data_IF_914964630787
#
_entry.id   IF_914964630787
#
_cell.length_a   1.000
_cell.length_b   1.000
_cell.length_c   1.000
_cell.angle_alpha   90.00
_cell.angle_beta   90.00
_cell.angle_gamma   90.00
#
_symmetry.space_group_name_H-M   'P 1'
#
loop_
_entity.id
_entity.type
_entity.pdbx_description
1 polymer ?
#
# COMPACT_ATOMS: atom_id res chain seq x y z
N UNK A 1 -10.49 48.52 -1.35
CA UNK A 1 -9.72 47.63 -2.22
C UNK A 1 -9.70 46.61 -1.61
N UNK A 2 -9.18 46.79 -0.33
CA UNK A 2 -8.66 45.45 0.01
C UNK A 2 -9.60 44.56 0.54
N UNK A 3 -11.11 44.69 1.25
CA UNK A 3 -12.10 43.75 1.51
C UNK A 3 -12.51 43.36 -0.02
N UNK A 4 -12.54 43.71 -1.27
CA UNK A 4 -12.77 43.10 -2.43
C UNK A 4 -12.47 42.28 -2.65
N UNK A 5 -10.83 42.40 -2.75
CA UNK A 5 -9.59 41.41 -3.19
C UNK A 5 -10.24 39.97 -2.36
N UNK A 6 -10.49 40.10 -0.60
CA UNK A 6 -10.50 39.30 -0.14
C UNK A 6 -12.12 38.36 -0.06
N UNK A 7 -12.87 38.60 -0.27
CA UNK A 7 -13.86 38.15 -0.66
C UNK A 7 -14.06 38.01 -1.98
N UNK A 8 -13.39 37.30 -3.02
CA UNK A 8 -13.31 36.98 -3.76
C UNK A 8 -12.18 35.69 -3.57
N UNK A 9 -11.55 35.67 -2.62
CA UNK A 9 -10.87 34.93 -2.76
C UNK A 9 -11.21 33.70 -1.64
N UNK A 10 -12.15 34.61 -1.04
CA UNK A 10 -12.16 33.42 0.75
C UNK A 10 -13.78 34.34 0.99
N UNK A 11 -14.39 32.81 0.65
CA UNK A 11 -16.17 33.29 1.17
C UNK A 11 -16.40 32.17 2.37
N UNK A 12 -17.22 32.55 3.44
CA UNK A 12 -17.98 31.29 3.86
C UNK A 12 -18.14 30.04 3.41
N UNK A 13 -17.68 29.16 4.31
CA UNK A 13 -18.05 27.83 3.60
C UNK A 13 -16.63 27.38 2.82
N UNK A 14 -15.64 27.73 2.53
CA UNK A 14 -14.62 27.36 2.07
C UNK A 14 -13.48 26.65 3.33
N UNK A 15 -13.21 25.56 2.70
CA UNK A 15 -12.01 25.14 3.35
C UNK A 15 -10.65 25.44 2.89
N UNK A 16 -10.05 25.63 4.12
CA UNK A 16 -8.83 26.68 3.83
C UNK A 16 -7.74 25.98 4.62
N UNK A 17 -6.32 25.72 4.52
CA UNK A 17 -5.37 25.62 5.09
C UNK A 17 -4.30 26.83 5.06
N UNK A 18 -3.54 26.74 6.59
CA UNK A 18 -2.83 27.83 6.73
C UNK A 18 -1.45 27.13 8.06
N UNK A 19 -1.10 26.54 7.70
CA UNK A 19 -0.26 25.76 8.73
C UNK A 19 0.34 26.65 9.10
N UNK A 20 1.19 27.54 8.95
CA UNK A 20 1.62 28.78 9.96
C UNK A 20 1.13 28.91 10.87
N UNK A 21 -0.29 29.26 10.97
CA UNK A 21 -0.92 29.66 11.51
C UNK A 21 -2.34 28.47 12.42
N UNK A 22 -1.77 27.23 12.07
CA UNK A 22 -2.49 25.84 12.96
C UNK A 22 -3.72 26.18 12.32
N UNK A 23 -4.23 26.52 10.96
CA UNK A 23 -5.47 26.54 10.50
C UNK A 23 -5.61 25.07 9.80
N UNK A 24 -6.78 24.86 10.12
CA UNK A 24 -7.24 23.77 8.79
C UNK A 24 -8.64 23.50 9.03
N UNK A 25 -9.31 24.14 8.18
CA UNK A 25 -10.80 24.09 8.32
C UNK A 25 -11.68 24.68 7.71
N UNK A 26 -12.73 24.66 8.07
CA UNK A 26 -14.00 25.54 7.03
C UNK A 26 -14.04 27.12 7.46
N UNK A 27 -14.21 27.92 7.18
CA UNK A 27 -14.71 29.58 6.82
C UNK A 27 -16.06 29.69 7.70
N UNK A 28 -16.21 30.04 8.54
CA UNK A 28 -17.74 30.16 8.98
C UNK A 28 -18.11 31.86 9.01
N UNK A 29 -17.04 33.17 8.87
CA UNK A 29 -17.27 34.55 8.50
C UNK A 29 -16.26 35.22 8.37
N UNK A 30 -16.42 35.68 7.17
CA UNK A 30 -15.58 37.27 6.81
C UNK A 30 -15.74 38.33 7.62
N UNK A 31 -15.19 39.25 8.12
CA UNK A 31 -15.76 40.47 8.38
C UNK A 31 -14.45 41.45 7.95
N UNK A 32 -14.72 42.69 8.48
CA UNK A 32 -13.93 43.90 8.09
C UNK A 32 -12.37 43.27 8.62
N UNK A 33 -12.40 43.09 9.98
CA UNK A 33 -11.86 42.96 11.07
C UNK A 33 -11.00 41.51 11.20
N UNK A 34 -11.97 40.86 11.22
CA UNK A 34 -11.74 39.49 11.41
C UNK A 34 -12.17 38.26 10.33
N UNK A 35 -11.29 37.21 10.02
CA UNK A 35 -12.03 35.16 9.60
C UNK A 35 -11.94 34.55 10.66
N UNK A 36 -13.24 33.92 10.97
CA UNK A 36 -13.22 33.12 11.95
C UNK A 36 -13.00 31.78 11.07
N UNK A 37 -12.24 30.55 11.12
CA UNK A 37 -12.27 29.74 10.42
C UNK A 37 -12.62 28.58 11.88
N UNK A 38 -13.32 27.43 11.55
CA UNK A 38 -13.91 26.13 12.69
C UNK A 38 -12.60 24.91 11.86
N UNK A 39 -11.68 24.87 12.82
CA UNK A 39 -10.80 23.79 12.37
C UNK A 39 -11.53 22.59 12.20
N UNK A 40 -10.64 21.47 11.45
CA UNK A 40 -11.28 19.49 12.03
C UNK A 40 -11.24 19.09 13.49
N UNK A 41 -10.60 19.88 14.30
CA UNK A 41 -9.99 19.34 15.68
C UNK A 41 -11.62 20.22 16.59
N UNK A 42 -12.60 20.52 16.03
CA UNK A 42 -13.70 21.66 16.29
C UNK A 42 -12.92 22.45 17.28
N UNK A 43 -11.52 23.66 17.08
CA UNK A 43 -11.52 24.79 17.72
C UNK A 43 -11.89 25.58 16.36
N UNK A 44 -12.08 26.70 17.27
CA UNK A 44 -12.26 28.64 16.41
C UNK A 44 -10.90 29.05 16.71
N UNK A 45 -10.49 29.30 14.77
CA UNK A 45 -9.36 30.30 14.87
C UNK A 45 -9.74 31.50 14.33
N UNK A 46 -9.46 32.70 14.99
CA UNK A 46 -10.05 33.83 14.40
C UNK A 46 -8.49 34.50 14.05
N UNK A 47 -8.50 35.01 12.95
CA UNK A 47 -6.97 35.82 12.16
C UNK A 47 -7.39 36.71 11.25
N UNK A 48 -6.90 37.90 11.27
CA UNK A 48 -6.82 39.43 10.53
C UNK A 48 -6.88 38.91 9.14
N UNK A 49 -7.47 39.76 8.57
CA UNK A 49 -7.79 39.64 6.94
C UNK A 49 -6.92 39.95 6.18
N UNK A 50 -6.01 40.86 7.04
CA UNK A 50 -4.06 41.58 6.41
C UNK A 50 -3.31 39.90 6.20
N UNK A 51 -3.31 38.89 7.04
CA UNK A 51 -2.79 38.08 7.10
C UNK A 51 -2.83 37.05 6.13
N UNK A 52 -4.21 37.03 5.12
CA UNK A 52 -4.75 36.11 3.80
C UNK A 52 -4.03 37.11 2.80
N UNK A 53 -3.61 37.89 3.07
CA UNK A 53 -3.22 38.82 1.56
C UNK A 53 -1.82 38.97 2.18
N UNK A 54 -1.03 38.83 3.22
CA UNK A 54 0.45 38.96 3.57
C UNK A 54 0.83 37.03 3.37
N UNK A 55 0.46 36.35 3.64
CA UNK A 55 1.06 35.15 3.85
C UNK A 55 0.02 34.12 2.67
N UNK A 56 0.90 33.26 2.26
CA UNK A 56 0.29 32.25 1.01
C UNK A 56 -0.79 31.10 1.95
N UNK A 57 -2.32 30.97 1.67
CA UNK A 57 -3.07 29.83 1.88
C UNK A 57 -3.40 28.94 1.52
N UNK A 58 -3.50 27.91 1.16
CA UNK A 58 -4.20 26.72 0.57
C UNK A 58 -6.04 27.37 0.31
N UNK A 59 -7.02 27.13 -0.30
CA UNK A 59 -8.12 27.27 -1.01
C UNK A 59 -8.80 25.96 -1.58
N UNK A 60 -9.05 24.89 -0.80
CA UNK A 60 -9.67 23.81 -1.26
C UNK A 60 -11.12 23.54 -2.12
N UNK A 61 -11.56 24.97 -2.29
CA UNK A 61 -13.14 25.10 -3.32
C UNK A 61 -12.38 24.46 -4.24
N UNK A 62 -11.48 24.78 -5.10
CA UNK A 62 -11.55 24.11 -6.40
C UNK A 62 -11.06 22.64 -6.61
N UNK A 63 -10.91 22.21 -5.39
CA UNK A 63 -10.98 20.38 -5.48
C UNK A 63 -12.02 19.87 -5.48
N UNK A 64 -12.76 20.89 -4.56
CA UNK A 64 -14.26 20.45 -4.57
C UNK A 64 -15.22 20.13 -5.62
N UNK A 65 -15.12 21.24 -6.50
CA UNK A 65 -15.33 22.07 -8.16
C UNK A 65 -14.67 20.99 -8.88
N UNK A 66 -13.93 20.75 -8.95
CA UNK A 66 -12.67 19.92 -9.66
C UNK A 66 -13.23 18.35 -9.79
N UNK A 67 -12.52 17.60 -11.02
CA UNK A 67 -13.14 16.44 -11.07
C UNK A 67 -13.07 15.43 -9.92
N UNK A 68 -11.75 15.84 -9.01
CA UNK A 68 -11.24 14.48 -8.30
C UNK A 68 -10.76 15.02 -7.43
N UNK A 69 -10.26 14.85 -6.36
CA UNK A 69 -9.46 14.60 -5.25
C UNK A 69 -7.91 13.84 -4.79
N UNK A 70 -6.84 14.45 -5.12
CA UNK A 70 -5.60 13.98 -5.35
C UNK A 70 -5.00 13.02 -4.48
N UNK A 71 -4.57 11.55 -4.90
CA UNK A 71 -3.94 10.83 -4.31
C UNK A 71 -2.30 10.97 -5.12
N UNK A 72 -1.45 11.14 -3.72
CA UNK A 72 -0.19 11.16 -3.92
C UNK A 72 0.61 10.26 -2.95
N UNK A 73 0.93 8.56 -2.97
CA UNK A 73 1.65 8.23 -2.20
C UNK A 73 2.60 7.64 -2.49
N UNK A 74 3.71 7.19 -2.19
CA UNK A 74 4.08 6.41 -2.73
C UNK A 74 5.22 5.00 -1.25
N UNK A 75 5.32 3.77 -1.84
CA UNK A 75 5.27 2.46 -1.51
C UNK A 75 7.26 2.23 -1.80
N UNK A 76 8.06 1.81 -0.73
CA UNK A 76 9.28 2.13 -1.64
C UNK A 76 10.06 0.39 -1.46
N UNK A 77 9.99 0.16 -2.96
CA UNK A 77 10.92 -0.82 -2.95
C UNK A 77 12.50 -1.51 -2.73
N UNK A 78 12.22 -2.07 -2.10
CA UNK A 78 14.35 -2.56 -2.06
C UNK A 78 14.60 -3.20 -3.18
N UNK A 79 15.62 -2.73 -3.29
CA UNK A 79 16.54 -2.36 -4.40
C UNK A 79 17.25 -3.81 -4.37
N UNK A 80 17.51 -4.76 -4.15
CA UNK A 80 18.03 -5.89 -4.20
C UNK A 80 17.08 -7.24 -4.70
N UNK A 81 15.94 -6.76 -4.77
CA UNK A 81 14.96 -7.56 -4.94
C UNK A 81 14.65 -7.40 -6.79
N UNK A 82 15.06 -6.52 -7.48
CA UNK A 82 14.74 -5.57 -8.87
C UNK A 82 15.54 -6.80 -9.54
N UNK A 83 15.34 -7.18 -10.29
CA UNK A 83 16.17 -7.85 -11.73
C UNK A 83 14.99 -8.03 -13.01
N UNK A 84 16.20 -8.71 -13.77
CA UNK A 84 15.77 -8.84 -14.81
C UNK A 84 14.76 -10.24 -15.01
N UNK A 85 13.56 -10.16 -15.59
CA UNK A 85 13.19 -11.61 -15.76
C UNK A 85 13.58 -12.59 -16.40
N UNK A 86 13.36 -13.93 -16.24
CA UNK A 86 13.27 -15.05 -16.86
C UNK A 86 12.57 -15.40 -17.73
N UNK A 87 12.83 -16.26 -18.59
CA UNK A 87 11.49 -16.56 -19.53
C UNK A 87 10.37 -17.60 -18.64
N UNK A 88 10.42 -18.19 -17.61
CA UNK A 88 9.78 -18.98 -16.61
C UNK A 88 9.11 -18.04 -15.63
N UNK A 89 9.51 -16.74 -16.02
CA UNK A 89 9.04 -15.67 -14.81
C UNK A 89 8.17 -15.06 -16.18
N UNK A 90 8.76 -15.03 -17.12
CA UNK A 90 7.70 -13.87 -17.74
C UNK A 90 6.32 -14.88 -18.28
N UNK A 91 6.52 -16.39 -18.38
CA UNK A 91 5.27 -16.91 -19.09
C UNK A 91 4.39 -16.93 -17.30
N UNK A 92 4.61 -16.92 -16.32
CA UNK A 92 4.44 -16.65 -15.35
C UNK A 92 3.24 -15.32 -14.99
N UNK A 93 3.85 -14.41 -15.36
CA UNK A 93 3.30 -12.83 -15.37
C UNK A 93 2.45 -12.71 -16.62
N UNK A 94 2.66 -13.73 -17.53
CA UNK A 94 1.80 -13.44 -18.66
C UNK A 94 0.07 -14.05 -18.12
N UNK A 95 0.08 -14.89 -16.82
CA UNK A 95 -1.47 -15.55 -16.80
C UNK A 95 -1.75 -13.89 -15.71
N UNK A 96 -1.17 -13.21 -15.50
CA UNK A 96 -1.92 -11.52 -14.99
C UNK A 96 -2.57 -11.23 -15.80
N UNK A 97 -3.89 -10.85 -15.87
CA UNK A 97 -5.08 -10.27 -17.36
C UNK A 97 -3.99 -8.97 -17.12
N UNK A 98 -3.75 -8.00 -16.04
CA UNK A 98 -3.30 -6.50 -16.28
C UNK A 98 -2.21 -6.18 -17.12
N UNK A 99 -1.75 -7.30 -17.38
CA UNK A 99 0.04 -6.97 -17.72
C UNK A 99 0.18 -7.84 -18.85
N UNK A 100 -0.51 -8.93 -19.58
CA UNK A 100 -0.20 -10.10 -20.22
C UNK A 100 -0.54 -8.73 -21.75
N UNK A 101 -1.20 -8.33 -22.15
CA UNK A 101 -1.13 -7.47 -22.79
C UNK A 101 0.10 -6.74 -23.15
N UNK A 102 0.94 -5.74 -21.76
CA UNK A 102 1.82 -4.84 -22.22
C UNK A 102 3.10 -6.10 -22.48
N UNK A 103 3.56 -7.26 -21.95
CA UNK A 103 3.86 -8.05 -22.25
C UNK A 103 4.30 -8.30 -23.58
N UNK A 104 3.01 -8.63 -24.43
CA UNK A 104 2.76 -8.85 -25.97
C UNK A 104 3.07 -7.96 -26.90
N UNK A 105 2.88 -6.47 -26.05
CA UNK A 105 3.66 -5.53 -26.80
C UNK A 105 5.00 -5.24 -27.09
N UNK A 106 5.61 -5.27 -25.83
CA UNK A 106 6.77 -5.35 -25.63
C UNK A 106 7.54 -6.55 -26.48
N UNK A 107 7.23 -7.53 -26.30
CA UNK A 107 7.94 -8.72 -27.13
C UNK A 107 7.48 -7.83 -28.42
N UNK A 108 6.65 -8.08 -29.13
CA UNK A 108 6.83 -7.49 -30.21
C UNK A 108 7.44 -5.80 -30.95
N UNK A 109 7.97 -5.30 -29.99
CA UNK A 109 8.93 -3.98 -30.15
C UNK A 109 10.12 -4.63 -29.78
N UNK A 110 10.48 -5.49 -28.97
CA UNK A 110 12.02 -6.20 -29.51
C UNK A 110 11.97 -6.82 -30.60
N UNK A 111 11.30 -7.83 -30.86
CA UNK A 111 11.35 -8.39 -32.50
C UNK A 111 11.60 -7.77 -33.75
N UNK A 112 11.06 -6.47 -33.43
CA UNK A 112 10.92 -5.22 -34.53
C UNK A 112 12.07 -4.83 -34.20
N UNK A 113 12.83 -4.42 -33.40
CA UNK A 113 14.11 -3.67 -32.94
C UNK A 113 15.30 -4.85 -33.28
N UNK A 114 14.91 -5.76 -33.10
CA UNK A 114 15.86 -7.25 -33.12
C UNK A 114 16.23 -7.00 -34.67
N UNK A 115 15.24 -7.39 -35.74
CA UNK A 115 15.29 -7.08 -37.17
C UNK A 115 15.37 -5.76 -38.02
N UNK A 116 15.71 -4.70 -37.43
CA UNK A 116 15.95 -3.68 -38.14
C UNK A 116 17.52 -3.01 -37.79
N UNK A 117 18.14 -3.91 -36.83
CA UNK A 117 19.38 -3.03 -36.42
C UNK A 117 20.95 -3.77 -37.04
N UNK A 118 21.97 -3.61 -37.54
CA UNK A 118 23.01 -3.70 -37.75
C UNK A 118 23.55 -5.20 -36.31
N UNK A 119 22.83 -5.25 -34.73
CA UNK A 119 23.33 -6.01 -34.11
C UNK A 119 21.84 -5.97 -32.97
N UNK A 120 21.02 -7.06 -34.21
CA UNK A 120 20.33 -7.69 -33.55
C UNK A 120 20.13 -8.37 -31.75
N UNK A 121 20.84 -9.19 -31.98
CA UNK A 121 21.17 -9.64 -30.21
C UNK A 121 21.51 -8.89 -29.37
N UNK A 122 22.28 -7.60 -29.67
CA UNK A 122 22.14 -6.52 -28.72
C UNK A 122 21.23 -5.77 -28.06
N UNK A 123 20.28 -5.34 -29.43
CA UNK A 123 19.05 -4.49 -29.45
C UNK A 123 18.45 -5.36 -28.71
N UNK A 124 17.98 -6.85 -28.56
CA UNK A 124 17.02 -7.41 -27.71
C UNK A 124 17.30 -7.14 -26.31
N UNK A 125 18.85 -7.41 -25.74
CA UNK A 125 19.00 -7.34 -24.59
C UNK A 125 18.72 -5.94 -24.24
N UNK A 126 18.44 -4.95 -24.64
CA UNK A 126 18.56 -3.50 -24.39
C UNK A 126 16.72 -3.61 -24.04
N UNK A 127 15.94 -4.67 -24.76
CA UNK A 127 14.23 -4.56 -24.50
C UNK A 127 13.40 -5.87 -23.28
N UNK A 128 15.06 -6.35 -22.61
CA UNK A 128 14.63 -7.18 -21.44
C UNK A 128 13.91 -6.25 -20.06
N UNK A 129 12.93 -6.89 -19.72
CA UNK A 129 11.74 -6.69 -18.65
C UNK A 129 12.66 -6.83 -17.66
N UNK A 130 11.87 -6.31 -16.36
CA UNK A 130 12.65 -6.30 -15.12
C UNK A 130 11.09 -6.37 -14.73
N UNK A 131 11.05 -7.42 -13.67
CA UNK A 131 10.15 -7.36 -12.71
C UNK A 131 9.52 -6.10 -11.69
N UNK A 132 10.24 -5.08 -11.80
CA UNK A 132 9.68 -4.17 -11.41
C UNK A 132 8.92 -3.00 -12.60
N UNK A 133 9.27 -3.35 -13.70
CA UNK A 133 8.64 -2.87 -15.03
C UNK A 133 7.37 -3.21 -15.09
N UNK A 134 7.07 -4.70 -14.86
CA UNK A 134 5.87 -5.40 -14.45
C UNK A 134 5.23 -5.07 -13.88
N UNK A 135 5.53 -4.31 -12.82
CA UNK A 135 4.76 -4.09 -11.34
C UNK A 135 4.05 -2.88 -11.80
N UNK A 136 5.14 -2.09 -12.79
CA UNK A 136 4.62 -0.77 -12.25
C UNK A 136 3.73 -0.49 -13.69
N UNK A 137 3.44 -1.79 -14.95
CA UNK A 137 2.58 -1.36 -16.15
C UNK A 137 1.18 -2.62 -15.10
N UNK A 138 1.48 -2.93 -14.18
CA UNK A 138 0.46 -3.68 -13.42
C UNK A 138 -0.46 -2.43 -12.97
N UNK A 139 0.09 -2.01 -11.89
CA UNK A 139 -0.58 -0.66 -11.13
C UNK A 139 -1.22 0.12 -12.41
N UNK A 140 -0.53 0.89 -13.49
CA UNK A 140 -0.98 1.90 -14.51
C UNK A 140 -2.12 1.18 -14.99
N UNK A 141 -2.55 -0.21 -14.98
CA UNK A 141 -3.45 -0.57 -15.63
C UNK A 141 -4.13 -1.26 -15.15
N UNK A 142 -4.12 -1.29 -13.53
CA UNK A 142 -5.14 -1.44 -12.29
C UNK A 142 -5.87 -0.30 -12.13
N UNK A 143 -4.89 1.13 -11.55
CA UNK A 143 -5.19 2.13 -11.49
C UNK A 143 -6.74 2.70 -12.39
N UNK A 144 -6.29 2.21 -14.08
CA UNK A 144 -7.22 2.25 -15.15
C UNK A 144 -8.68 1.89 -14.83
N UNK A 145 -8.33 0.39 -14.12
CA UNK A 145 -9.60 -0.35 -14.16
C UNK A 145 -10.82 0.42 -13.16
N UNK A 146 -10.32 0.74 -12.17
CA UNK A 146 -10.91 1.17 -10.93
C UNK A 146 -11.69 2.28 -11.41
N UNK A 147 -12.92 2.15 -10.85
CA UNK A 147 -13.70 3.44 -11.39
C UNK A 147 -13.73 4.34 -10.81
N UNK A 148 -13.24 4.27 -9.51
CA UNK A 148 -13.02 5.10 -8.34
C UNK A 148 -11.99 6.61 -8.53
N UNK A 149 -11.11 5.97 -9.40
CA UNK A 149 -9.99 6.90 -10.05
C UNK A 149 -10.40 7.56 -11.49
N UNK A 150 -10.49 8.68 -11.49
CA UNK A 150 -10.89 9.69 -12.51
C UNK A 150 -10.25 9.74 -13.40
N UNK A 151 -10.59 9.09 -14.52
CA UNK A 151 -9.52 9.19 -16.38
C UNK A 151 -9.49 10.23 -16.65
N UNK A 152 -10.03 11.05 -16.48
CA UNK A 152 -9.95 12.46 -17.20
C UNK A 152 -8.60 13.45 -16.82
N UNK A 153 -8.24 12.90 -15.27
CA UNK A 153 -7.03 13.88 -14.68
C UNK A 153 -6.03 12.69 -14.76
N UNK A 154 -4.44 13.67 -14.32
CA UNK A 154 -3.45 12.48 -14.10
C UNK A 154 -3.13 11.58 -13.59
N UNK A 155 -3.35 10.49 -14.31
CA UNK A 155 -2.83 9.01 -13.66
C UNK A 155 -2.17 8.38 -13.83
N UNK A 156 -1.21 8.35 -13.19
CA UNK A 156 0.81 7.49 -13.21
C UNK A 156 0.93 6.96 -12.12
N UNK A 157 2.03 5.91 -12.41
CA UNK A 157 2.63 5.14 -11.70
C UNK A 157 4.56 5.55 -12.11
N UNK A 158 5.07 6.27 -11.39
CA UNK A 158 6.58 6.48 -11.52
C UNK A 158 7.26 6.24 -10.39
N UNK A 159 8.50 6.11 -11.07
CA UNK A 159 9.58 6.12 -10.10
C UNK A 159 10.17 7.41 -9.40
N UNK A 160 10.34 7.53 -8.18
CA UNK A 160 11.26 8.83 -7.49
C UNK A 160 12.44 8.58 -7.60
N UNK A 161 13.40 8.98 -7.22
CA UNK A 161 14.62 9.07 -6.98
C UNK A 161 15.01 7.97 -5.78
N UNK A 162 16.24 6.75 -6.20
CA UNK A 162 16.34 5.87 -5.14
C UNK A 162 16.79 6.61 -3.91
N UNK A 163 16.26 6.39 -2.62
CA UNK A 163 16.79 6.36 -1.22
C UNK A 163 17.66 5.22 -1.11
N UNK A 164 18.10 5.84 0.54
CA UNK A 164 18.41 4.63 1.29
C UNK A 164 17.61 3.32 2.19
N UNK A 165 16.17 3.89 2.23
CA UNK A 165 14.91 3.03 1.85
C UNK A 165 14.63 2.92 1.01
N UNK A 166 15.22 2.48 -0.56
CA UNK A 166 14.89 1.88 -1.54
C UNK A 166 14.29 2.25 -2.80
N UNK A 167 13.25 2.11 -3.56
CA UNK A 167 12.93 2.60 -4.72
C UNK A 167 11.69 3.29 -4.34
N UNK A 168 11.34 4.46 -4.31
CA UNK A 168 9.79 4.88 -3.61
C UNK A 168 9.19 4.48 -5.27
N UNK A 169 8.20 3.79 -5.33
CA UNK A 169 7.31 3.68 -6.37
C UNK A 169 5.97 4.92 -5.96
N UNK A 170 5.89 6.06 -7.03
CA UNK A 170 4.77 6.34 -5.99
C UNK A 170 3.22 6.59 -7.32
N UNK A 171 2.43 6.41 -6.54
CA UNK A 171 1.17 6.63 -6.71
C UNK A 171 0.76 8.09 -7.27
N UNK A 172 -0.21 8.09 -8.40
CA UNK A 172 -0.30 9.63 -8.45
C UNK A 172 -1.32 9.50 -9.65
N UNK A 173 -2.90 9.67 -8.72
CA UNK A 173 -4.03 9.70 -9.54
C UNK A 173 -5.08 10.70 -8.54
N UNK A 174 -6.77 10.56 -9.15
CA UNK A 174 -7.33 11.44 -8.45
C UNK A 174 -8.41 10.51 -8.35
N UNK A 175 -9.09 10.79 -6.99
CA UNK A 175 -10.70 10.16 -6.68
C UNK A 175 -11.24 10.48 -7.27
N UNK A 176 -12.53 9.94 -7.57
CA UNK A 176 -13.69 10.77 -8.06
C UNK A 176 -14.84 11.11 -6.78
N UNK A 177 -14.26 10.16 -5.77
CA UNK A 177 -14.42 10.69 -4.10
C UNK A 177 -14.12 11.35 -3.67
N UNK A 178 -14.52 12.45 -2.89
CA UNK A 178 -14.21 13.69 -3.12
C UNK A 178 -14.29 14.14 -1.24
N UNK A 179 -15.23 13.68 -0.59
CA UNK A 179 -15.47 13.39 0.54
C UNK A 179 -14.40 13.10 1.63
N UNK A 180 -14.49 13.34 2.74
CA UNK A 180 -13.11 12.85 3.52
C UNK A 180 -13.29 11.53 3.70
N UNK A 181 -14.20 10.97 4.22
CA UNK A 181 -13.78 9.66 4.98
C UNK A 181 -13.98 8.42 3.71
N UNK A 182 -14.73 8.94 3.45
CA UNK A 182 -15.47 7.80 1.90
C UNK A 182 -13.48 8.00 0.91
N UNK A 183 -13.04 9.38 1.15
CA UNK A 183 -11.64 8.96 0.14
C UNK A 183 -10.74 8.37 1.00
N UNK A 184 -10.71 8.45 2.53
CA UNK A 184 -9.75 7.70 3.09
C UNK A 184 -10.06 6.25 3.20
N UNK A 185 -11.16 5.41 2.79
CA UNK A 185 -11.54 4.69 2.54
C UNK A 185 -10.71 4.09 1.26
N UNK A 186 -11.13 4.82 0.37
CA UNK A 186 -10.74 4.76 -1.11
C UNK A 186 -9.15 4.18 -1.08
N UNK A 187 -8.05 5.36 -0.38
CA UNK A 187 -7.16 4.93 -0.36
C UNK A 187 -6.15 3.73 0.13
N UNK A 188 -7.29 3.57 1.47
CA UNK A 188 -6.15 2.76 2.49
C UNK A 188 -6.85 1.21 1.43
N UNK A 189 -8.08 1.38 0.60
CA UNK A 189 -7.97 -0.25 -0.18
C UNK A 189 -6.78 -0.17 -1.38
N UNK A 190 -6.85 0.67 -1.99
CA UNK A 190 -5.71 0.73 -2.96
C UNK A 190 -4.57 0.40 -2.50
N UNK A 191 -4.24 1.19 -1.51
CA UNK A 191 -2.62 0.82 -0.58
C UNK A 191 -2.64 -0.48 0.02
N UNK A 192 -3.80 -1.06 0.28
CA UNK A 192 -3.79 -2.79 0.72
C UNK A 192 -3.64 -3.04 -0.29
N UNK A 193 -4.53 -3.43 -1.16
CA UNK A 193 -3.82 -4.07 -2.31
C UNK A 193 -2.86 -3.86 -3.05
N UNK A 194 -2.31 -2.21 -3.48
CA UNK A 194 -0.50 -2.23 -4.14
C UNK A 194 0.22 -3.19 -2.84
N UNK A 195 0.46 -3.28 -1.89
CA UNK A 195 1.16 -3.82 -0.68
C UNK A 195 0.73 -5.28 -0.82
N UNK A 196 0.10 -5.94 -1.15
CA UNK A 196 -0.43 -7.31 -1.03
C UNK A 196 0.28 -7.78 -2.35
N UNK A 197 -0.02 -7.02 -3.76
CA UNK A 197 0.66 -7.44 -4.97
C UNK A 197 1.81 -7.17 -5.22
N UNK A 198 2.62 -6.68 -4.16
CA UNK A 198 4.14 -6.62 -4.68
C UNK A 198 4.95 -8.08 -5.01
N UNK A 199 4.45 -8.83 -3.82
CA UNK A 199 5.56 -10.58 -3.68
C UNK A 199 5.24 -11.17 -5.23
N UNK A 200 3.97 -10.97 -5.46
CA UNK A 200 3.52 -11.56 -6.69
C UNK A 200 4.62 -11.47 -8.12
N UNK A 201 5.08 -9.92 -8.04
CA UNK A 201 6.39 -9.05 -8.82
C UNK A 201 7.70 -10.20 -8.86
N UNK A 202 7.71 -10.86 -7.69
CA UNK A 202 9.26 -11.01 -6.84
C UNK A 202 10.25 -10.07 -6.45
N UNK A 203 9.11 -8.96 -5.67
CA UNK A 203 9.48 -7.85 -4.95
C UNK A 203 9.29 -7.81 -3.77
N UNK A 204 9.91 -7.08 -3.30
CA UNK A 204 10.15 -6.98 -1.66
C UNK A 204 10.02 -5.70 -1.32
N UNK A 205 9.10 -5.26 -0.39
CA UNK A 205 8.87 -3.81 0.29
C UNK A 205 10.28 -3.45 1.36
N UNK A 206 10.56 -2.45 1.10
CA UNK A 206 11.95 -2.43 2.20
C UNK A 206 11.32 -1.79 3.50
N UNK A 207 11.52 -2.64 4.62
CA UNK A 207 11.54 -2.08 5.91
C UNK A 207 12.71 -2.24 6.77
N UNK A 208 12.92 -1.33 7.78
CA UNK A 208 13.63 -1.22 8.88
C UNK A 208 14.02 -2.34 9.28
N UNK A 209 15.16 -3.12 9.31
CA UNK A 209 15.41 -3.94 10.82
C UNK A 209 14.29 -3.95 11.77
N UNK A 210 13.61 -4.72 12.23
CA UNK A 210 13.27 -4.59 13.44
C UNK A 210 14.35 -5.77 15.09
N UNK A 211 14.06 -5.27 15.79
CA UNK A 211 14.72 -6.12 16.61
C UNK A 211 14.68 -7.33 17.00
N UNK A 212 13.80 -7.88 16.56
CA UNK A 212 13.27 -9.53 16.26
C UNK A 212 14.14 -9.89 15.31
N UNK A 213 14.26 -9.30 14.04
CA UNK A 213 15.34 -9.56 12.83
C UNK A 213 16.50 -9.57 13.53
N UNK A 214 17.06 -8.98 14.19
CA UNK A 214 18.45 -9.22 14.71
C UNK A 214 18.91 -10.39 15.74
N UNK A 215 17.36 -10.64 16.44
CA UNK A 215 17.43 -11.73 16.68
C UNK A 215 17.32 -13.26 16.19
N UNK A 216 16.47 -13.14 15.62
CA UNK A 216 16.95 -14.26 14.07
C UNK A 216 17.63 -14.66 13.47
N UNK A 217 18.94 -13.65 13.60
CA UNK A 217 20.09 -13.37 12.83
C UNK A 217 21.27 -14.45 14.18
N UNK A 218 21.13 -13.75 15.04
CA UNK A 218 21.83 -14.35 15.99
C UNK A 218 21.17 -15.63 16.64
N UNK A 219 20.04 -16.03 16.32
CA UNK A 219 20.12 -17.73 16.83
C UNK A 219 21.05 -18.57 15.64
N UNK A 220 21.33 -19.72 15.84
CA UNK A 220 21.66 -20.67 14.98
C UNK A 220 20.48 -21.34 13.77
N UNK A 221 21.00 -20.62 12.76
CA UNK A 221 20.20 -21.85 11.92
C UNK A 221 20.27 -23.40 12.29
N UNK A 222 19.48 -24.10 11.81
CA UNK A 222 19.13 -25.21 11.92
C UNK A 222 19.54 -25.90 10.58
N UNK A 223 20.74 -26.61 11.04
CA UNK A 223 21.45 -26.96 9.68
C UNK A 223 19.90 -27.95 8.88
N UNK A 224 20.82 -27.73 7.66
CA UNK A 224 20.07 -28.37 6.54
C UNK A 224 19.97 -29.55 6.88
N UNK A 225 18.52 -29.97 6.80
CA UNK A 225 17.68 -31.15 7.14
C UNK A 225 19.01 -32.69 5.52
N UNK A 226 19.72 -32.91 6.67
CA UNK A 226 20.49 -33.89 5.07
C UNK A 226 19.38 -34.70 4.48
N UNK A 227 19.28 -35.01 3.56
CA UNK A 227 18.36 -35.74 2.81
C UNK A 227 18.79 -37.04 3.90
N UNK A 228 17.53 -37.66 4.31
CA UNK A 228 17.61 -39.06 4.78
C UNK A 228 17.31 -39.63 3.49
N UNK A 229 18.34 -40.77 3.43
CA UNK A 229 18.44 -41.75 2.28
C UNK A 229 16.75 -42.56 2.30
N UNK A 230 16.52 -42.21 1.33
CA UNK A 230 15.35 -43.19 1.23
C UNK A 230 15.58 -44.63 0.67
N UNK A 231 16.14 -45.75 1.86
CA UNK A 231 16.03 -47.03 1.77
C UNK A 231 16.51 -47.46 2.81
N UNK A 232 15.74 -48.25 3.66
CA UNK A 232 15.64 -49.15 4.36
C UNK A 232 14.42 -49.62 5.27
N UNK A 233 13.40 -49.95 4.15
CA UNK A 233 12.37 -50.54 4.45
C UNK A 233 11.84 -51.76 3.73
N UNK A 234 13.01 -52.90 3.63
CA UNK A 234 12.34 -53.99 2.99
C UNK A 234 13.42 -55.04 3.63
N UNK A 235 13.03 -55.32 4.72
CA UNK A 235 13.63 -56.88 4.86
C UNK A 235 12.86 -57.14 6.65
N UNK A 236 12.02 -57.66 6.78
CA UNK A 236 11.43 -58.59 7.72
C UNK A 236 9.67 -58.59 7.68
N UNK A 237 10.02 -59.55 7.14
CA UNK A 237 8.11 -60.43 7.58
C UNK A 237 8.60 -61.80 6.90
N UNK A 238 8.55 -62.26 8.45
CA UNK A 238 8.48 -63.76 8.61
C UNK A 238 8.42 -63.98 10.00
N UNK A 239 7.52 -64.94 10.47
CA UNK A 239 7.54 -65.92 11.54
C UNK A 239 7.20 -64.94 12.69
N UNK A 240 6.03 -64.56 14.03
CA UNK A 240 5.62 -65.88 14.68
C UNK A 240 3.91 -65.39 14.82
N UNK A 241 3.41 -66.43 14.75
CA UNK A 241 1.60 -66.74 15.38
C UNK A 241 1.91 -66.79 16.79
N UNK A 242 1.03 -66.31 17.57
CA UNK A 242 0.62 -67.51 18.53
C UNK A 242 -0.32 -66.48 20.30
N UNK A 243 -1.71 -66.42 20.03
CA UNK A 243 -2.35 -66.99 21.00
C UNK A 243 -2.51 -65.82 22.16
N UNK A 244 -3.99 -65.94 21.88
CA UNK A 244 -4.93 -65.29 23.28
C UNK A 244 -5.10 -64.47 24.55
N UNK A 245 -5.76 -63.68 24.77
CA UNK A 245 -7.14 -64.15 26.09
C UNK A 245 -7.35 -62.72 26.39
N UNK A 246 -8.72 -62.03 26.03
CA UNK A 246 -9.49 -61.63 27.21
C UNK A 246 -9.30 -60.74 28.69
N UNK A 247 -9.67 -59.79 28.43
CA UNK A 247 -10.58 -59.49 29.64
C UNK A 247 -11.19 -58.00 29.47
N UNK A 248 -12.50 -57.71 29.67
CA UNK A 248 -13.13 -56.90 29.91
C UNK A 248 -12.97 -56.12 31.28
N UNK A 249 -13.47 -54.89 31.64
CA UNK A 249 -14.41 -54.33 32.67
C UNK A 249 -13.76 -52.69 32.26
N UNK A 250 -15.03 -51.79 32.25
CA UNK A 250 -15.74 -51.03 32.72
C UNK A 250 -15.71 -50.23 33.88
N UNK A 251 -16.55 -49.33 33.25
CA UNK A 251 -16.88 -47.82 34.68
C UNK A 251 -16.65 -46.79 33.75
N UNK A 252 -17.75 -46.11 33.20
CA UNK A 252 -18.45 -44.75 33.90
C UNK A 252 -18.41 -43.94 34.73
N UNK A 253 -18.10 -42.81 34.50
CA UNK A 253 -18.84 -41.65 34.74
C UNK A 253 -18.44 -40.30 34.24
N UNK A 254 -19.47 -39.11 34.18
CA UNK A 254 -19.80 -38.24 33.82
C UNK A 254 -19.63 -36.79 34.60
N UNK A 255 -18.81 -35.66 34.69
CA UNK A 255 -19.97 -34.47 34.90
C UNK A 255 -19.04 -33.30 34.51
N UNK A 256 -19.55 -32.35 33.59
CA UNK A 256 -20.16 -31.47 33.72
C UNK A 256 -19.73 -30.38 34.68
N UNK A 257 -19.91 -29.00 33.84
CA UNK A 257 -19.58 -27.87 34.52
C UNK A 257 -19.09 -26.83 33.56
N UNK A 258 -19.94 -26.24 32.99
CA UNK A 258 -19.83 -24.97 32.37
C UNK A 258 -20.22 -23.58 33.45
N UNK A 259 -19.98 -22.31 33.21
CA UNK A 259 -18.96 -21.78 33.39
C UNK A 259 -19.01 -20.60 34.81
N UNK A 260 -18.82 -19.06 35.03
CA UNK A 260 -19.46 -17.81 34.33
C UNK A 260 -18.32 -17.21 34.23
N UNK A 261 -19.02 -16.09 33.49
CA UNK A 261 -18.51 -14.59 33.10
C UNK A 261 -18.40 -13.47 34.25
N UNK A 262 -17.61 -12.89 33.98
CA UNK A 262 -17.93 -11.26 34.66
C UNK A 262 -16.81 -10.55 34.32
N UNK A 263 -17.20 -9.32 33.59
CA UNK A 263 -16.29 -7.85 33.91
C UNK A 263 -16.98 -7.47 35.21
N UNK A 264 -15.91 -5.80 35.91
CA UNK A 264 -16.43 -4.96 35.64
C UNK A 264 -15.22 -3.75 35.89
N UNK A 265 -15.21 -2.74 35.08
CA UNK A 265 -15.13 -1.59 35.31
C UNK A 265 -14.38 -0.85 35.91
N UNK A 266 -13.86 0.29 35.81
CA UNK A 266 -13.73 1.35 36.27
C UNK A 266 -12.09 1.71 37.17
N UNK A 267 -11.53 2.82 36.18
CA UNK A 267 -11.22 4.48 36.65
C UNK A 267 -9.96 4.32 37.37
N UNK A 268 -9.20 5.34 36.61
CA UNK A 268 -8.32 6.33 37.34
C UNK A 268 -7.80 7.34 36.67
N UNK A 269 -8.10 8.28 36.44
CA UNK A 269 -6.56 9.60 35.84
C UNK A 269 -6.02 9.72 37.26
N UNK A 270 -4.77 10.12 37.49
CA UNK A 270 -4.84 11.91 37.60
C UNK A 270 -3.99 12.61 36.91
N UNK A 271 -4.42 13.49 36.95
CA UNK A 271 -3.36 15.28 36.54
C UNK A 271 -1.97 14.89 36.65
N UNK A 272 -1.28 15.52 35.86
CA UNK A 272 0.02 16.62 36.56
C UNK A 272 1.22 16.73 36.20
N UNK A 273 1.46 17.89 35.11
CA UNK A 273 2.84 17.56 35.13
C UNK A 273 3.25 18.78 33.56
#
# INVERSE_FOLDING_TARGET
>A
GIMLSANKMLKPGDWISMPKYNVDGTVLEVTLNTVKIENFDNTITTIPPFVLTGDSFKNWRWMEESGGRRIMRSISIDMSSVRFCTPEAIERYRKIPLVSDFIAEHEKKAETSARTGPDGARQADLYRLTNLTLFRAYLNNYLKALSVVNQELTCMVRHLQPTPTGIPIEIYCFSSIKEWVAYEGVQADLFDHVIAVVPDFDLVLFQSPAGTDLQRWMQPQPAPEAARPADARATNRTAASGTDTDEQTDGTTASDGTPPASNPQADERPDGG
#
